data_IF_519106601336
#
_entry.id   IF_519106601336
#
_cell.length_a   1.000
_cell.length_b   1.000
_cell.length_c   1.000
_cell.angle_alpha   90.00
_cell.angle_beta   90.00
_cell.angle_gamma   90.00
#
_symmetry.space_group_name_H-M   'P 1'
#
loop_
_entity.id
_entity.type
_entity.pdbx_description
1 polymer ?
#
# COMPACT_ATOMS: atom_id res chain seq x y z
N UNK A 1 -1.12 -5.43 0.04
CA UNK A 1 -0.38 -6.58 -0.48
C UNK A 1 0.32 -7.18 0.84
N UNK A 2 0.81 -8.49 0.93
CA UNK A 2 1.16 -9.53 1.99
C UNK A 2 2.18 -8.44 2.41
N UNK A 3 2.43 -8.16 3.89
CA UNK A 3 3.41 -7.83 4.65
C UNK A 3 4.84 -8.94 4.29
N UNK A 4 6.03 -8.28 3.99
CA UNK A 4 6.99 -8.72 3.72
C UNK A 4 7.59 -9.47 5.10
N UNK A 5 8.29 -11.02 5.06
CA UNK A 5 8.85 -10.96 6.21
C UNK A 5 9.65 -10.41 7.35
N UNK A 6 10.44 -9.33 6.67
CA UNK A 6 11.41 -8.30 7.46
C UNK A 6 11.33 -7.43 7.66
N UNK A 7 9.88 -6.97 7.48
CA UNK A 7 9.33 -5.51 7.67
C UNK A 7 8.07 -5.74 9.00
N UNK A 8 8.06 -6.97 9.41
CA UNK A 8 6.90 -7.66 10.66
C UNK A 8 7.20 -6.47 11.84
N UNK A 9 8.06 -6.63 11.94
CA UNK A 9 8.90 -6.04 13.50
C UNK A 9 8.31 -3.92 13.48
N UNK A 10 8.01 -3.69 12.05
CA UNK A 10 7.46 -2.00 12.67
C UNK A 10 5.89 -2.09 12.56
N UNK A 11 5.22 -3.47 12.59
CA UNK A 11 3.80 -3.49 12.74
C UNK A 11 3.79 -3.78 14.60
N UNK A 12 2.76 -3.15 15.23
CA UNK A 12 2.63 -3.77 16.23
C UNK A 12 1.99 -4.80 16.59
N UNK A 13 2.67 -5.74 17.48
CA UNK A 13 2.40 -6.72 18.15
C UNK A 13 0.47 -7.23 17.92
N UNK A 14 -0.36 -6.71 17.63
CA UNK A 14 -1.93 -6.86 17.65
C UNK A 14 -2.14 -6.60 16.38
N UNK A 15 -1.60 -6.53 15.25
CA UNK A 15 -1.80 -6.55 13.69
C UNK A 15 -2.23 -7.48 13.12
N UNK A 16 -2.44 -8.83 13.20
CA UNK A 16 -3.70 -9.38 13.30
C UNK A 16 -4.64 -9.11 13.43
N UNK A 17 -4.99 -8.92 14.55
CA UNK A 17 -6.46 -8.47 14.77
C UNK A 17 -7.04 -7.16 14.56
N UNK A 18 -6.01 -5.94 14.45
CA UNK A 18 -6.48 -4.65 13.90
C UNK A 18 -6.30 -5.31 12.15
N UNK A 19 -5.98 -5.85 11.66
CA UNK A 19 -5.89 -6.33 10.37
C UNK A 19 -7.52 -6.55 9.61
N UNK A 20 -7.79 -7.85 10.53
CA UNK A 20 -9.20 -8.83 10.67
C UNK A 20 -10.15 -7.64 10.96
N UNK A 21 -10.26 -6.88 12.17
CA UNK A 21 -11.02 -5.93 12.39
C UNK A 21 -11.49 -4.58 11.47
N UNK A 22 -10.82 -4.32 10.24
CA UNK A 22 -10.51 -3.63 9.32
C UNK A 22 -11.61 -4.37 7.98
N UNK A 23 -10.91 -5.88 7.80
CA UNK A 23 -11.25 -6.45 6.59
C UNK A 23 -12.74 -7.40 6.85
N UNK A 24 -12.68 -7.20 8.05
CA UNK A 24 -14.50 -7.79 8.69
C UNK A 24 -15.28 -7.04 9.16
N UNK A 25 -15.31 -6.72 10.15
CA UNK A 25 -16.24 -5.65 10.77
C UNK A 25 -16.69 -4.70 10.36
N UNK A 26 -15.39 -3.56 9.98
CA UNK A 26 -15.58 -2.64 9.41
C UNK A 26 -16.09 -2.30 7.82
N UNK A 27 -15.44 -3.13 6.91
CA UNK A 27 -15.49 -3.32 5.63
C UNK A 27 -16.43 -4.40 5.07
N UNK A 28 -17.08 -5.40 5.68
CA UNK A 28 -17.80 -6.37 5.77
C UNK A 28 -17.20 -7.17 4.06
N UNK A 29 -15.97 -7.33 4.50
CA UNK A 29 -15.17 -8.52 3.36
C UNK A 29 -15.70 -7.93 2.02
N UNK A 30 -15.55 -6.34 1.80
CA UNK A 30 -15.72 -5.47 0.78
C UNK A 30 -14.66 -4.38 0.77
N UNK A 31 -14.01 -4.37 -0.68
CA UNK A 31 -13.02 -3.45 -0.76
C UNK A 31 -13.80 -1.77 -0.39
N UNK A 32 -12.80 -1.21 0.24
CA UNK A 32 -13.48 0.39 1.15
C UNK A 32 -12.84 1.30 -0.06
N UNK A 33 -11.83 1.23 -0.56
CA UNK A 33 -11.45 2.17 -1.93
C UNK A 33 -12.75 2.97 -2.46
N UNK A 34 -12.99 4.16 -2.27
CA UNK A 34 -13.81 4.93 -2.62
C UNK A 34 -13.61 6.05 -3.86
N UNK A 35 -11.99 5.86 -3.99
CA UNK A 35 -11.82 7.27 -5.53
C UNK A 35 -10.42 6.96 -5.29
N UNK A 36 -9.42 6.68 -3.64
CA UNK A 36 -7.89 7.00 -3.21
C UNK A 36 -7.14 5.75 -4.66
N UNK A 37 -7.46 4.96 -5.04
CA UNK A 37 -6.75 4.06 -6.20
C UNK A 37 -6.90 5.05 -7.58
N UNK A 38 -7.30 5.91 -7.56
CA UNK A 38 -7.48 6.54 -9.19
C UNK A 38 -8.59 5.58 -10.41
N UNK A 39 -8.94 4.65 -9.75
CA UNK A 39 -10.22 4.15 -10.78
C UNK A 39 -11.02 4.63 -10.60
N UNK A 40 -11.91 4.59 -11.99
CA UNK A 40 -13.60 5.07 -12.06
C UNK A 40 -14.56 3.77 -11.18
N UNK A 41 -14.44 4.11 -10.33
CA UNK A 41 -15.99 3.19 -9.91
C UNK A 41 -17.36 4.41 -9.14
N UNK A 42 -18.32 3.87 -9.22
CA UNK A 42 -19.34 4.40 -8.53
C UNK A 42 -20.09 4.95 -7.22
N UNK A 43 -18.59 4.63 -6.11
CA UNK A 43 -18.46 4.57 -4.81
C UNK A 43 -17.90 3.41 -4.50
N UNK A 44 -17.88 3.33 -3.38
CA UNK A 44 -16.96 1.75 -3.04
C UNK A 44 -16.78 0.90 -4.00
N UNK A 45 -15.40 1.03 -4.10
CA UNK A 45 -15.48 -0.82 -5.24
C UNK A 45 -15.97 -2.19 -4.73
N UNK A 46 -16.54 -2.66 -6.18
CA UNK A 46 -17.28 -3.72 -5.69
C UNK A 46 -16.97 -5.28 -5.37
N UNK A 47 -15.65 -5.05 -5.32
CA UNK A 47 -14.70 -6.56 -5.44
C UNK A 47 -14.97 -6.69 -3.45
N UNK A 48 -14.98 -8.33 -3.23
CA UNK A 48 -15.23 -8.82 -2.44
C UNK A 48 -14.40 -10.07 -2.42
N UNK A 49 -14.17 -9.86 -0.79
CA UNK A 49 -13.32 -10.95 0.04
C UNK A 49 -13.33 -12.33 -1.11
N UNK A 50 -12.05 -13.18 -1.21
CA UNK A 50 -12.51 -14.46 -2.15
C UNK A 50 -13.68 -14.78 -3.36
N UNK A 51 -14.33 -13.64 -3.63
CA UNK A 51 -14.74 -13.42 -4.84
C UNK A 51 -14.72 -13.14 -5.99
N UNK A 52 -14.96 -13.62 -7.41
CA UNK A 52 -14.14 -13.30 -8.48
C UNK A 52 -13.93 -11.79 -8.66
N UNK A 53 -13.29 -11.05 -9.11
CA UNK A 53 -13.14 -9.60 -9.01
C UNK A 53 -13.69 -9.30 -10.30
N UNK A 54 -14.68 -8.06 -10.07
CA UNK A 54 -15.89 -7.67 -11.16
C UNK A 54 -15.33 -7.30 -12.40
N UNK A 55 -14.03 -7.65 -12.66
CA UNK A 55 -13.11 -6.57 -13.67
C UNK A 55 -12.02 -7.78 -14.57
N UNK A 56 -11.17 -7.70 -13.37
CA UNK A 56 -10.04 -8.70 -13.91
C UNK A 56 -10.52 -10.45 -13.75
N UNK A 57 -11.74 -10.81 -12.86
CA UNK A 57 -12.01 -12.05 -12.83
C UNK A 57 -10.82 -12.70 -11.92
N UNK A 58 -9.80 -12.27 -11.68
CA UNK A 58 -9.40 -13.09 -11.10
C UNK A 58 -9.82 -13.14 -9.06
N UNK A 59 -9.31 -14.04 -8.15
CA UNK A 59 -9.87 -13.99 -7.18
C UNK A 59 -9.23 -13.20 -6.48
N UNK A 60 -10.29 -12.45 -5.77
CA UNK A 60 -10.29 -11.39 -4.95
C UNK A 60 -9.52 -11.20 -3.13
N UNK A 61 -8.05 -11.06 -2.92
CA UNK A 61 -7.91 -11.07 -1.90
C UNK A 61 -7.92 -9.44 -0.98
N UNK A 62 -8.58 -9.34 -0.35
CA UNK A 62 -8.58 -8.00 0.66
C UNK A 62 -7.05 -8.18 1.75
N UNK A 63 -6.82 -6.81 2.01
CA UNK A 63 -5.46 -6.73 2.61
C UNK A 63 -5.60 -5.11 3.30
N UNK A 64 -5.18 -4.62 4.00
CA UNK A 64 -4.93 -3.16 4.79
C UNK A 64 -4.22 -2.45 4.01
N UNK A 65 -4.80 -1.05 3.66
CA UNK A 65 -3.80 -0.11 2.92
C UNK A 65 -3.76 0.77 3.86
N UNK A 66 -2.08 0.80 4.18
CA UNK A 66 -2.05 2.66 5.15
C UNK A 66 -2.03 3.49 4.07
N UNK A 67 -2.92 4.52 4.17
CA UNK A 67 -2.85 5.64 3.31
C UNK A 67 -1.73 6.83 3.23
N UNK A 68 -1.45 6.94 3.83
CA UNK A 68 0.07 7.60 4.55
C UNK A 68 1.42 6.56 3.83
N UNK A 69 1.24 5.59 3.53
CA UNK A 69 2.70 4.22 3.25
C UNK A 69 3.54 4.51 4.38
N UNK A 70 2.99 4.44 5.56
CA UNK A 70 3.86 4.41 7.04
C UNK A 70 3.15 2.93 7.34
N UNK A 71 3.74 2.12 7.48
CA UNK A 71 3.58 0.97 8.07
C UNK A 71 3.25 1.45 10.01
N UNK A 72 4.04 1.52 10.41
CA UNK A 72 4.15 2.39 12.14
C UNK A 72 2.53 2.85 12.16
N UNK A 73 1.88 3.45 11.56
CA UNK A 73 0.83 4.38 11.77
C UNK A 73 -0.26 3.75 11.47
N UNK A 74 -1.08 2.90 12.27
CA UNK A 74 -2.07 1.91 12.44
C UNK A 74 -3.10 2.79 12.82
N UNK A 75 -3.39 3.86 13.01
CA UNK A 75 -4.77 4.51 13.18
C UNK A 75 -5.54 3.89 12.05
N UNK A 76 -6.96 3.65 12.72
CA UNK A 76 -7.68 3.25 12.07
C UNK A 76 -8.40 3.97 10.99
N UNK A 77 -8.47 5.50 10.68
CA UNK A 77 -8.45 6.14 9.84
C UNK A 77 -7.53 6.36 9.10
N UNK A 78 -6.44 6.09 9.28
CA UNK A 78 -5.21 5.77 8.22
C UNK A 78 -5.52 4.25 7.64
N UNK A 79 -5.86 3.65 7.82
CA UNK A 79 -6.54 2.17 7.65
C UNK A 79 -7.33 1.89 6.90
N UNK A 80 -7.25 1.06 5.69
CA UNK A 80 -8.29 0.91 4.04
C UNK A 80 -8.45 -0.61 4.04
N UNK A 81 -9.73 -1.28 4.07
CA UNK A 81 -9.78 -2.53 3.40
C UNK A 81 -9.70 -2.45 1.78
N UNK A 82 -8.84 -3.23 1.01
CA UNK A 82 -8.67 -2.77 -0.06
C UNK A 82 -8.45 -4.10 -1.35
N UNK A 83 -8.97 -4.25 -2.17
CA UNK A 83 -8.52 -5.09 -2.94
C UNK A 83 -7.11 -5.07 -3.72
N UNK A 84 -6.62 -5.96 -4.04
CA UNK A 84 -5.81 -6.16 -4.83
C UNK A 84 -4.84 -5.41 -5.98
N UNK A 85 -6.40 -4.93 -6.65
CA UNK A 85 -5.92 -3.94 -8.06
C UNK A 85 -5.93 -2.96 -7.57
N UNK A 86 -7.03 -2.09 -6.23
CA UNK A 86 -6.95 -0.96 -5.63
C UNK A 86 -5.72 -0.59 -5.16
N UNK A 87 -5.20 -1.60 -3.87
CA UNK A 87 -3.82 -1.36 -3.27
C UNK A 87 -3.05 -0.95 -4.65
N UNK A 88 -2.84 -1.85 -5.41
CA UNK A 88 -1.84 -1.93 -6.09
C UNK A 88 -1.54 -0.09 -7.19
N UNK A 89 -2.74 -0.19 -7.29
CA UNK A 89 -2.90 1.05 -8.06
C UNK A 89 -2.79 2.60 -6.88
N UNK A 90 -3.29 2.32 -5.75
CA UNK A 90 -2.98 3.45 -4.56
C UNK A 90 -1.21 3.46 -4.64
N UNK A 91 -0.91 2.39 -4.75
CA UNK A 91 0.55 2.66 -4.58
C UNK A 91 1.44 2.65 -5.64
N UNK A 92 0.71 2.84 -6.79
CA UNK A 92 2.19 2.35 -7.93
C UNK A 92 2.91 4.27 -7.50
N UNK A 93 2.69 5.61 -7.53
CA UNK A 93 2.90 6.58 -7.28
C UNK A 93 4.16 6.55 -6.53
N UNK A 94 3.92 5.70 -4.85
CA UNK A 94 5.12 5.44 -4.08
C UNK A 94 5.62 5.03 -4.87
N UNK A 95 5.35 3.89 -5.32
CA UNK A 95 6.18 2.80 -5.74
C UNK A 95 7.51 3.47 -6.80
N UNK A 96 7.17 4.40 -7.68
CA UNK A 96 7.51 5.05 -8.65
C UNK A 96 8.63 5.81 -8.15
N UNK A 97 8.34 6.48 -7.23
CA UNK A 97 9.05 7.22 -6.41
C UNK A 97 10.34 6.20 -6.04
N UNK A 98 9.96 5.72 -5.08
CA UNK A 98 11.11 4.36 -4.43
C UNK A 98 11.85 3.96 -5.35
N UNK A 99 11.35 3.68 -6.29
CA UNK A 99 12.24 2.63 -7.74
C UNK A 99 13.27 3.82 -7.98
N UNK A 100 12.78 4.93 -8.33
CA UNK A 100 13.67 5.91 -8.75
C UNK A 100 14.96 6.54 -7.75
N UNK A 101 14.44 6.45 -6.90
CA UNK A 101 15.49 6.69 -5.59
C UNK A 101 16.48 5.73 -5.60
N UNK A 102 16.16 4.51 -5.73
CA UNK A 102 16.70 3.51 -5.88
C UNK A 102 17.52 3.31 -7.30
N UNK A 103 17.34 3.77 -8.00
CA UNK A 103 18.01 3.29 -9.38
C UNK A 103 19.35 4.43 -9.26
N UNK A 104 18.94 5.93 -8.59
CA UNK A 104 19.54 6.81 -8.67
C UNK A 104 20.58 6.64 -7.37
N UNK A 105 20.27 5.62 -6.09
CA UNK A 105 21.73 5.36 -5.20
C UNK A 105 22.44 4.47 -5.89
N UNK A 106 21.91 3.59 -6.95
CA UNK A 106 22.38 3.01 -7.53
C UNK A 106 23.69 2.84 -8.53
N UNK A 107 23.19 3.65 -9.13
CA UNK A 107 23.97 4.64 -10.38
C UNK A 107 25.04 5.65 -9.68
N UNK A 108 24.94 6.41 -8.83
CA UNK A 108 25.96 6.96 -8.18
C UNK A 108 26.90 6.41 -6.90
N UNK A 109 26.27 5.47 -6.66
CA UNK A 109 27.10 4.54 -5.61
C UNK A 109 28.61 4.15 -6.32
N UNK A 110 29.99 4.98 -5.69
CA UNK A 110 31.01 5.40 -6.01
C UNK A 110 30.94 6.37 -7.14
N UNK A 111 30.68 7.15 -7.22
CA UNK A 111 30.48 8.54 -7.86
C UNK A 111 31.33 10.05 -7.28
N UNK A 112 32.45 9.80 -7.19
CA UNK A 112 32.88 11.24 -6.62
C UNK A 112 32.09 12.36 -7.18
N UNK A 113 31.55 13.60 -5.69
CA UNK A 113 31.03 14.40 -6.37
C UNK A 113 32.35 15.19 -7.31
N UNK A 114 31.45 15.87 -8.58
CA UNK A 114 32.05 16.46 -9.89
C UNK A 114 32.82 17.80 -9.51
N UNK A 115 31.91 18.51 -7.79
CA UNK A 115 32.29 19.72 -7.45
C UNK A 115 32.03 19.24 -5.79
N UNK A 116 33.55 19.61 -5.55
CA UNK A 116 33.68 20.09 -4.06
C UNK A 116 33.48 21.41 -3.49
N UNK A 117 31.71 21.13 -2.97
CA UNK A 117 31.45 22.74 -2.16
C UNK A 117 32.46 23.21 -1.09
N UNK A 118 33.84 23.59 -1.39
CA UNK A 118 34.30 24.33 -0.54
C UNK A 118 33.87 25.19 -0.59
N UNK A 119 33.23 25.44 0.78
CA UNK A 119 32.69 26.22 1.44
C UNK A 119 33.43 27.82 1.70
N UNK A 120 33.42 29.02 1.39
CA UNK A 120 34.16 30.71 1.52
C UNK A 120 34.20 30.68 3.12
#
# INVERSE_FOLDING_TARGET
MPIRPENLHRYPPGWPQISLAIRDERAGWRCECAGECGARHGGRCTAVNELPHPVTHSLVILTVAHLDHTPENCDPANLRAMCQRCHLRYDAPHHARTAALTRHRALTAGMTPLFDLDGS
#
